data_IF_965053665966
#
_entry.id   IF_965053665966
#
_cell.length_a   1.000
_cell.length_b   1.000
_cell.length_c   1.000
_cell.angle_alpha   90.00
_cell.angle_beta   90.00
_cell.angle_gamma   90.00
#
_symmetry.space_group_name_H-M   'P 1'
#
loop_
_entity.id
_entity.type
_entity.pdbx_description
1 polymer ?
#
# COMPACT_ATOMS: atom_id res chain seq x y z
N UNK A 1 -15.92 -4.18 39.67
CA UNK A 1 -15.06 -3.90 38.12
C UNK A 1 -14.85 -2.29 37.21
N UNK A 2 -14.53 -1.10 37.67
CA UNK A 2 -13.91 0.12 37.28
C UNK A 2 -13.01 -0.27 36.49
N UNK A 3 -12.09 -1.42 36.76
CA UNK A 3 -10.78 -0.84 35.71
C UNK A 3 -11.63 -1.79 34.55
N UNK A 4 -12.11 -2.75 34.40
CA UNK A 4 -12.32 -3.81 33.34
C UNK A 4 -13.32 -2.92 32.39
N UNK A 5 -14.08 -2.02 32.65
CA UNK A 5 -15.15 -0.83 32.42
C UNK A 5 -14.37 -0.23 31.48
N UNK A 6 -13.27 0.40 31.91
CA UNK A 6 -12.19 1.42 31.63
C UNK A 6 -11.49 0.81 30.30
N UNK A 7 -11.31 -0.47 30.17
CA UNK A 7 -10.56 -0.97 28.91
C UNK A 7 -11.49 -1.11 27.83
N UNK A 8 -13.01 -1.69 28.67
CA UNK A 8 -13.62 -2.01 27.12
C UNK A 8 -14.49 -0.58 26.73
N UNK A 9 -14.45 0.47 27.79
CA UNK A 9 -14.37 1.71 27.08
C UNK A 9 -13.86 2.32 26.02
N UNK A 10 -12.31 1.79 26.61
CA UNK A 10 -11.27 2.73 25.44
C UNK A 10 -11.09 1.96 24.31
N UNK A 11 -11.39 0.60 24.42
CA UNK A 11 -11.24 -0.52 23.26
C UNK A 11 -12.33 0.21 22.02
N UNK A 12 -13.77 0.37 23.25
CA UNK A 12 -14.75 0.91 22.19
C UNK A 12 -14.46 1.99 21.17
N UNK A 13 -13.93 2.98 22.14
CA UNK A 13 -13.69 4.22 21.06
C UNK A 13 -12.68 4.32 20.19
N UNK A 14 -11.55 3.65 20.57
CA UNK A 14 -10.69 3.29 19.47
C UNK A 14 -11.36 2.39 18.42
N UNK A 15 -12.44 1.47 18.34
CA UNK A 15 -13.26 0.95 17.23
C UNK A 15 -13.74 2.38 16.42
N UNK A 16 -14.53 2.84 17.50
CA UNK A 16 -15.79 3.76 16.57
C UNK A 16 -14.61 4.93 16.26
N UNK A 17 -13.62 5.78 16.46
CA UNK A 17 -12.08 6.36 16.10
C UNK A 17 -11.81 5.67 14.67
N UNK A 18 -11.64 4.32 14.59
CA UNK A 18 -11.02 3.52 13.65
C UNK A 18 -12.34 3.39 12.49
N UNK A 19 -13.30 3.10 12.75
CA UNK A 19 -14.84 3.03 11.81
C UNK A 19 -14.92 4.35 11.21
N UNK A 20 -15.22 5.12 12.13
CA UNK A 20 -15.13 6.96 11.71
C UNK A 20 -14.28 7.21 10.68
N UNK A 21 -12.61 7.14 11.16
CA UNK A 21 -11.39 7.11 9.83
C UNK A 21 -11.66 6.63 9.16
N UNK A 22 -11.71 4.84 8.88
CA UNK A 22 -12.00 4.58 7.34
C UNK A 22 -13.09 4.84 6.69
N UNK A 23 -14.20 5.34 7.37
CA UNK A 23 -15.04 6.11 6.70
C UNK A 23 -14.79 7.25 6.03
N UNK A 24 -14.39 8.29 6.84
CA UNK A 24 -13.85 9.52 6.30
C UNK A 24 -12.57 9.25 4.97
N UNK A 25 -11.87 8.30 5.18
CA UNK A 25 -10.98 7.51 4.33
C UNK A 25 -11.92 7.55 3.00
N UNK A 26 -13.03 6.89 2.97
CA UNK A 26 -13.49 6.34 1.82
C UNK A 26 -14.49 7.40 1.10
N UNK A 27 -15.09 7.94 2.13
CA UNK A 27 -15.78 9.49 1.36
C UNK A 27 -14.19 10.70 0.68
N UNK A 28 -13.40 10.43 1.37
CA UNK A 28 -11.98 11.18 0.40
C UNK A 28 -11.41 10.53 -0.80
N UNK A 29 -11.57 9.51 -0.54
CA UNK A 29 -10.57 8.71 -1.85
C UNK A 29 -10.56 7.77 -2.33
N UNK A 30 -12.11 6.93 -1.55
CA UNK A 30 -13.14 5.68 -2.36
C UNK A 30 -13.41 6.02 -4.22
N UNK A 31 -13.46 7.04 -4.26
CA UNK A 31 -13.83 7.32 -5.66
C UNK A 31 -12.62 7.40 -6.67
N UNK A 32 -11.68 7.88 -5.95
CA UNK A 32 -10.17 7.85 -6.58
C UNK A 32 -9.10 6.21 -6.55
N UNK A 33 -9.44 5.96 -5.34
CA UNK A 33 -9.37 4.12 -5.15
C UNK A 33 -10.20 3.58 -6.49
N UNK A 34 -11.30 3.90 -6.79
CA UNK A 34 -11.98 3.06 -8.34
C UNK A 34 -11.68 3.89 -9.32
N UNK A 35 -11.53 4.67 -9.68
CA UNK A 35 -10.91 4.68 -10.45
C UNK A 35 -9.46 4.29 -11.07
N UNK A 36 -8.81 4.44 -9.81
CA UNK A 36 -7.42 3.74 -10.18
C UNK A 36 -7.23 2.03 -10.45
N UNK A 37 -8.37 1.54 -9.61
CA UNK A 37 -8.46 0.52 -10.07
C UNK A 37 -9.04 -0.04 -11.45
N UNK A 38 -9.62 0.87 -11.83
CA UNK A 38 -10.45 0.81 -13.61
C UNK A 38 -8.85 1.13 -14.17
N UNK A 39 -8.43 2.19 -13.67
CA UNK A 39 -7.25 2.07 -15.42
C UNK A 39 -6.00 1.06 -15.01
N UNK A 40 -5.70 0.03 -13.32
CA UNK A 40 -5.03 -0.68 -13.51
C UNK A 40 -5.41 -1.88 -14.22
N UNK A 41 -6.54 -2.26 -14.87
CA UNK A 41 -7.14 -3.23 -15.06
C UNK A 41 -6.24 -3.84 -16.41
N UNK A 42 -6.27 -2.82 -17.48
CA UNK A 42 -5.45 -3.71 -18.40
C UNK A 42 -4.15 -3.58 -18.19
N UNK A 43 -3.46 -3.31 -17.42
CA UNK A 43 -1.96 -3.05 -17.28
C UNK A 43 -1.67 -4.56 -16.22
N UNK A 44 -2.99 -4.94 -15.60
CA UNK A 44 -3.13 -6.68 -15.03
C UNK A 44 -2.37 -7.89 -16.30
N UNK A 45 -2.73 -7.49 -16.86
CA UNK A 45 -2.14 -8.02 -18.76
C UNK A 45 -1.14 -8.18 -18.77
N UNK A 46 -0.02 -7.09 -18.17
CA UNK A 46 0.93 -6.87 -18.88
C UNK A 46 2.38 -7.46 -17.10
N UNK A 47 1.00 -7.65 -16.13
CA UNK A 47 1.28 -7.70 -14.47
C UNK A 47 2.35 -9.04 -14.30
N UNK A 48 3.38 -9.52 -13.52
CA UNK A 48 3.45 -10.88 -13.38
C UNK A 48 2.40 -11.32 -12.32
N UNK A 49 1.81 -12.52 -11.67
CA UNK A 49 1.61 -13.19 -10.78
C UNK A 49 2.31 -12.76 -9.63
N UNK A 50 1.69 -12.39 -8.55
CA UNK A 50 2.02 -12.44 -6.95
C UNK A 50 2.14 -13.64 -6.20
N UNK A 51 1.14 -14.32 -6.62
CA UNK A 51 1.51 -15.96 -6.19
C UNK A 51 2.88 -16.77 -6.85
N UNK A 52 3.15 -16.49 -7.58
CA UNK A 52 4.83 -16.79 -7.72
C UNK A 52 5.73 -16.29 -7.26
N UNK A 53 5.87 -15.42 -6.57
CA UNK A 53 6.89 -14.56 -6.23
C UNK A 53 7.18 -15.08 -4.72
N UNK A 54 8.70 -15.33 -4.20
CA UNK A 54 9.29 -16.15 -3.28
C UNK A 54 10.40 -15.77 -3.20
N UNK A 55 10.42 -15.73 -1.61
CA UNK A 55 12.23 -15.42 -1.34
C UNK A 55 13.04 -16.27 -0.79
N UNK A 56 11.93 -17.58 -0.55
CA UNK A 56 12.32 -18.59 -0.14
C UNK A 56 12.73 -18.67 1.56
N UNK A 57 14.18 -19.23 1.99
CA UNK A 57 14.42 -18.92 3.51
C UNK A 57 15.43 -17.61 3.45
N UNK A 58 15.50 -16.85 2.82
CA UNK A 58 16.56 -15.93 2.89
C UNK A 58 15.75 -14.95 3.49
N UNK A 59 16.77 -14.35 4.99
CA UNK A 59 15.99 -13.20 5.57
C UNK A 59 15.75 -12.23 4.64
N UNK A 60 14.70 -11.26 5.48
CA UNK A 60 14.11 -10.16 4.53
C UNK A 60 14.04 -9.14 5.55
N UNK A 61 15.08 -7.60 4.77
CA UNK A 61 15.16 -6.40 5.01
C UNK A 61 14.05 -5.72 4.68
N UNK A 62 12.89 -5.63 5.91
CA UNK A 62 12.00 -4.58 5.62
C UNK A 62 12.12 -3.08 5.53
N UNK A 63 11.93 -2.01 4.93
CA UNK A 63 12.35 -0.80 4.75
C UNK A 63 11.45 0.26 4.63
N UNK A 64 11.10 1.22 5.80
CA UNK A 64 10.45 2.39 5.89
C UNK A 64 11.00 3.48 5.97
N UNK A 65 10.92 4.30 5.82
CA UNK A 65 11.45 5.53 5.46
C UNK A 65 11.37 6.74 6.77
N UNK A 66 11.16 5.68 7.98
CA UNK A 66 11.02 6.47 9.31
C UNK A 66 13.08 7.63 9.57
N UNK A 67 12.93 8.32 10.60
CA UNK A 67 13.68 9.01 10.79
C UNK A 67 15.42 8.21 11.74
N UNK A 68 14.74 6.67 11.99
CA UNK A 68 15.73 5.90 12.14
C UNK A 68 16.44 5.04 11.84
N UNK A 69 15.86 4.95 10.26
CA UNK A 69 16.53 4.57 9.19
C UNK A 69 17.92 4.54 8.86
N UNK A 70 18.15 6.02 9.11
CA UNK A 70 19.62 6.64 8.83
C UNK A 70 20.91 6.09 9.59
N UNK A 71 20.94 5.65 10.84
CA UNK A 71 21.37 5.22 11.38
C UNK A 71 21.67 3.58 11.56
N UNK A 72 20.86 2.83 11.35
CA UNK A 72 20.90 1.67 10.50
C UNK A 72 21.74 1.36 9.19
N UNK A 73 21.03 2.24 8.54
CA UNK A 73 21.83 2.42 7.30
C UNK A 73 23.55 2.65 7.21
N UNK A 74 23.83 3.72 7.86
CA UNK A 74 25.33 3.83 8.44
C UNK A 74 26.03 2.72 8.77
N UNK A 75 25.48 1.66 9.24
CA UNK A 75 26.08 0.63 10.00
C UNK A 75 26.18 -0.42 8.82
N UNK A 76 24.51 -0.75 8.51
CA UNK A 76 24.75 -1.54 7.25
C UNK A 76 25.93 -1.57 6.36
N UNK A 77 25.53 0.09 5.44
CA UNK A 77 26.61 0.32 4.83
C UNK A 77 28.15 0.20 4.65
N UNK A 78 28.22 0.12 6.15
CA UNK A 78 30.02 -0.26 6.56
C UNK A 78 30.18 -1.81 6.37
N UNK A 79 29.60 -2.78 6.36
CA UNK A 79 29.34 -4.00 6.27
C UNK A 79 30.22 -4.15 4.03
N UNK A 80 30.89 -5.08 4.05
CA UNK A 80 31.74 -5.30 2.37
C UNK A 80 30.61 -4.72 1.49
N UNK A 81 31.14 -4.02 0.97
CA UNK A 81 30.15 -3.90 -0.47
C UNK A 81 29.33 -5.51 -1.00
N UNK A 82 30.99 -6.67 -1.61
CA UNK A 82 30.35 -7.67 -2.36
C UNK A 82 29.16 -8.08 -1.24
N UNK A 83 28.76 -8.11 -0.18
CA UNK A 83 27.76 -8.52 0.75
C UNK A 83 26.74 -7.95 0.54
N UNK A 84 26.61 -6.33 -0.25
CA UNK A 84 25.33 -5.13 -0.72
C UNK A 84 25.09 -5.51 -1.52
N UNK A 85 25.89 -5.84 -2.48
CA UNK A 85 25.35 -6.21 -4.09
C UNK A 85 24.15 -7.43 -4.17
N UNK A 86 23.40 -7.00 -4.89
CA UNK A 86 21.81 -7.08 -4.96
C UNK A 86 21.87 -8.92 -5.41
N UNK A 87 23.06 -8.67 -6.74
CA UNK A 87 23.13 -10.12 -6.84
C UNK A 87 24.07 -11.59 -6.34
N UNK A 88 24.37 -11.07 -5.00
CA UNK A 88 25.40 -10.95 -4.37
C UNK A 88 25.24 -12.20 -3.15
N UNK A 89 24.22 -10.97 -2.40
CA UNK A 89 23.98 -10.45 -0.94
C UNK A 89 23.18 -12.29 -0.61
N UNK A 90 23.03 -12.18 0.49
CA UNK A 90 22.78 -13.78 1.34
C UNK A 90 20.84 -13.43 1.77
N UNK A 91 20.62 -12.06 1.66
CA UNK A 91 19.54 -11.51 2.39
C UNK A 91 18.36 -10.83 1.27
N UNK A 92 17.08 -10.15 1.24
CA UNK A 92 16.23 -9.76 0.37
C UNK A 92 15.78 -8.19 0.95
N UNK A 93 15.96 -7.16 0.33
CA UNK A 93 15.48 -6.24 0.84
C UNK A 93 13.90 -5.88 -0.08
N UNK A 94 13.09 -5.50 0.93
CA UNK A 94 11.43 -5.17 0.69
C UNK A 94 11.97 -3.62 1.14
N UNK A 95 11.02 -2.70 0.45
CA UNK A 95 10.97 -1.14 1.05
C UNK A 95 9.73 -0.88 0.48
N UNK A 96 9.43 0.43 1.39
CA UNK A 96 8.58 1.13 0.60
C UNK A 96 8.91 2.14 -0.42
N UNK A 97 8.01 2.82 -0.86
CA UNK A 97 8.32 3.82 -2.14
C UNK A 97 8.90 5.34 -1.89
N UNK A 98 8.66 5.48 -0.59
CA UNK A 98 9.17 6.93 -0.24
C UNK A 98 11.09 6.44 0.64
N UNK A 99 11.27 5.28 0.00
CA UNK A 99 12.52 4.37 0.77
C UNK A 99 13.52 4.59 -0.68
N UNK A 100 13.28 4.58 -1.81
CA UNK A 100 14.16 4.29 -2.80
C UNK A 100 14.92 5.09 -2.89
N UNK A 101 14.80 6.48 -2.76
CA UNK A 101 15.45 7.89 -2.98
C UNK A 101 16.72 7.31 -2.49
N UNK A 102 16.51 7.66 -0.64
CA UNK A 102 17.03 6.87 0.19
C UNK A 102 18.23 5.90 0.29
N UNK A 103 17.78 4.92 0.03
CA UNK A 103 18.23 3.80 -0.69
C UNK A 103 19.20 3.75 -1.80
N UNK A 104 18.90 4.33 -2.80
CA UNK A 104 19.45 4.87 -4.08
C UNK A 104 21.11 5.62 -3.52
N UNK A 105 20.73 6.82 -2.75
CA UNK A 105 21.83 7.38 -2.14
C UNK A 105 22.88 6.32 -2.05
N UNK A 106 22.89 5.91 -0.55
CA UNK A 106 23.66 4.58 -0.41
C UNK A 106 24.11 3.48 -1.58
N UNK A 107 24.00 3.46 -2.55
CA UNK A 107 24.14 2.69 -3.58
C UNK A 107 23.17 1.33 -3.06
N UNK A 108 22.56 1.13 -1.91
CA UNK A 108 22.01 0.03 -2.35
C UNK A 108 20.05 0.01 -3.24
N UNK A 109 20.20 -0.91 -3.49
CA UNK A 109 19.32 -1.89 -4.91
C UNK A 109 18.26 -2.29 -3.65
N UNK A 110 16.78 -2.46 -3.71
CA UNK A 110 16.38 -3.31 -3.05
C UNK A 110 15.66 -4.41 -3.77
N UNK A 111 14.75 -5.43 -3.65
CA UNK A 111 14.35 -6.59 -4.41
C UNK A 111 12.90 -6.11 -4.57
N UNK A 112 12.59 -5.38 -4.02
CA UNK A 112 11.25 -5.08 -4.20
C UNK A 112 10.51 -3.93 -3.40
N UNK A 113 9.84 -2.98 -4.20
CA UNK A 113 9.46 -2.22 -3.45
C UNK A 113 7.72 -2.04 -3.39
N UNK A 114 7.68 -1.34 -2.18
CA UNK A 114 5.68 -1.69 -2.23
C UNK A 114 5.00 -0.32 -2.12
N UNK A 115 4.42 -0.50 -3.19
CA UNK A 115 3.18 0.97 -3.44
C UNK A 115 1.97 0.92 -3.47
N UNK A 116 1.35 1.60 -2.25
CA UNK A 116 0.09 1.99 -1.89
C UNK A 116 -0.92 3.12 -2.87
N UNK A 117 0.31 4.24 -2.70
CA UNK A 117 -0.47 5.64 -2.67
C UNK A 117 -1.16 5.75 -4.08
N UNK A 118 -2.22 6.18 -4.35
CA UNK A 118 -3.26 6.83 -4.81
C UNK A 118 -3.51 7.91 -5.13
N UNK A 119 -2.64 8.95 -4.94
CA UNK A 119 -2.50 10.49 -5.57
C UNK A 119 -1.53 10.00 -6.36
N UNK A 120 -1.44 11.35 -7.47
CA UNK A 120 0.02 11.29 -8.51
C UNK A 120 1.19 11.99 -8.01
N UNK A 121 1.35 12.32 -6.53
CA UNK A 121 2.09 13.32 -5.86
C UNK A 121 3.17 12.05 -5.29
N UNK A 122 2.79 10.10 -5.39
CA UNK A 122 3.87 9.64 -5.50
C UNK A 122 4.83 9.41 -6.43
N UNK A 123 4.96 10.26 -7.53
CA UNK A 123 5.97 10.18 -8.67
C UNK A 123 7.32 10.62 -8.36
N UNK A 124 7.00 11.64 -7.01
CA UNK A 124 7.79 12.38 -6.77
C UNK A 124 9.01 10.86 -5.41
N UNK A 125 8.48 10.36 -5.55
CA UNK A 125 9.30 8.77 -4.56
C UNK A 125 10.00 8.36 -5.52
N UNK A 126 9.89 8.43 -7.20
CA UNK A 126 10.12 7.90 -8.23
C UNK A 126 11.60 8.52 -8.79
N UNK A 127 11.79 9.99 -8.37
CA UNK A 127 12.75 10.91 -8.19
C UNK A 127 14.28 9.94 -9.00
N UNK A 128 14.53 9.92 -10.06
CA UNK A 128 15.84 9.66 -9.96
C UNK A 128 16.06 8.11 -10.11
N UNK A 129 14.80 7.32 -9.88
CA UNK A 129 15.01 6.26 -9.87
C UNK A 129 14.25 5.50 -11.52
N UNK A 130 13.84 6.37 -12.11
CA UNK A 130 13.23 5.93 -13.59
C UNK A 130 13.90 4.98 -14.03
N UNK A 131 13.49 4.43 -14.33
CA UNK A 131 13.81 2.52 -15.75
C UNK A 131 15.37 2.15 -14.56
N UNK A 132 15.15 1.99 -13.60
CA UNK A 132 15.84 1.56 -12.74
C UNK A 132 16.10 0.22 -12.18
N UNK A 133 14.95 -0.22 -13.21
CA UNK A 133 14.38 -2.07 -12.98
C UNK A 133 14.38 -2.77 -11.81
N UNK A 134 13.62 -1.75 -10.98
CA UNK A 134 13.57 -2.36 -9.47
C UNK A 134 11.86 -2.93 -9.76
N UNK A 135 12.11 -4.17 -8.98
CA UNK A 135 10.70 -4.67 -9.25
C UNK A 135 10.00 -4.17 -7.78
N UNK A 136 8.26 -4.12 -8.39
CA UNK A 136 7.24 -3.10 -7.94
C UNK A 136 6.65 -4.29 -7.31
N UNK A 137 5.67 -4.55 -6.01
CA UNK A 137 4.20 -4.40 -5.49
C UNK A 137 3.40 -3.42 -5.19
N UNK A 138 2.64 -3.15 -6.26
CA UNK A 138 1.26 -2.31 -6.13
C UNK A 138 -0.04 -3.02 -5.73
N UNK A 139 -0.67 -1.98 -5.40
CA UNK A 139 -1.77 -2.16 -4.65
C UNK A 139 -3.10 -2.15 -6.10
N UNK A 140 -3.79 -2.57 -6.35
CA UNK A 140 -4.51 -2.72 -7.54
C UNK A 140 -5.40 -1.12 -6.88
N UNK A 141 -5.59 -0.42 -6.22
CA UNK A 141 -5.80 1.28 -6.18
C UNK A 141 -5.12 1.79 -6.30
N UNK A 142 -3.58 1.77 -6.30
CA UNK A 142 -2.14 2.92 -6.41
C UNK A 142 -2.67 3.49 -7.60
N UNK A 143 -1.69 4.57 -7.85
CA UNK A 143 -2.06 5.27 -9.06
C UNK A 143 -1.21 5.00 -10.22
N UNK A 144 -1.61 4.50 -11.35
CA UNK A 144 -1.54 4.03 -12.40
C UNK A 144 0.64 3.92 -13.15
N UNK A 145 0.53 5.01 -12.83
CA UNK A 145 1.91 6.06 -13.25
C UNK A 145 2.96 5.48 -12.61
N UNK A 146 2.63 4.49 -11.54
CA UNK A 146 3.96 3.98 -10.78
C UNK A 146 4.09 2.66 -11.05
N UNK A 147 3.28 1.72 -11.57
CA UNK A 147 3.43 0.94 -12.35
C UNK A 147 5.17 0.53 -13.00
N UNK A 148 4.64 1.49 -14.16
CA UNK A 148 6.18 1.61 -14.74
C UNK A 148 7.33 2.54 -14.52
N UNK A 149 6.88 3.13 -13.91
CA UNK A 149 8.22 4.60 -12.86
C UNK A 149 9.43 3.70 -12.97
N UNK A 150 9.30 2.71 -12.24
CA UNK A 150 10.72 1.82 -12.23
C UNK A 150 11.15 1.07 -13.51
N UNK A 151 10.52 0.54 -14.11
CA UNK A 151 11.17 -0.36 -15.33
C UNK A 151 11.30 -1.54 -14.91
N UNK A 152 11.02 -1.76 -14.23
CA UNK A 152 11.28 -3.81 -13.09
C UNK A 152 9.64 -4.08 -13.42
N UNK A 153 10.15 -5.73 -13.32
CA UNK A 153 8.57 -6.60 -12.85
C UNK A 153 7.72 -5.53 -11.96
N UNK A 154 6.67 -6.28 -12.38
CA UNK A 154 5.29 -5.28 -11.51
C UNK A 154 4.43 -6.33 -11.11
N UNK A 155 4.02 -6.23 -10.25
CA UNK A 155 3.22 -7.20 -9.44
C UNK A 155 1.79 -6.62 -8.92
N UNK A 156 0.60 -7.01 -9.15
CA UNK A 156 -0.59 -5.91 -8.34
C UNK A 156 -1.09 -6.98 -7.19
N UNK A 157 -1.56 -6.80 -6.39
CA UNK A 157 -2.19 -7.24 -5.20
C UNK A 157 -3.32 -6.45 -4.68
N UNK A 158 -4.24 -6.52 -4.17
CA UNK A 158 -5.57 -6.28 -3.89
C UNK A 158 -5.88 -6.33 -2.75
N UNK A 159 -6.15 -4.86 -1.71
CA UNK A 159 -6.70 -4.80 -0.51
C UNK A 159 -8.26 -4.10 -0.42
N UNK A 160 -9.07 -5.05 0.24
CA UNK A 160 -10.43 -4.58 0.31
C UNK A 160 -10.31 -3.61 1.03
N UNK A 161 -10.67 -2.08 0.19
CA UNK A 161 -10.46 -1.31 0.79
C UNK A 161 -11.61 -0.76 1.54
N UNK A 162 -12.93 -1.91 0.71
CA UNK A 162 -14.57 -1.66 1.27
C UNK A 162 -14.97 -2.76 0.54
N UNK A 163 -16.03 -3.14 1.15
CA UNK A 163 -17.25 -4.40 0.06
C UNK A 163 -17.76 -3.90 -0.54
N UNK A 164 -17.39 -4.55 -2.15
CA UNK A 164 -18.31 -4.08 -3.40
C UNK A 164 -18.66 -5.31 -3.80
N UNK A 165 -19.63 -5.41 -4.48
CA UNK A 165 -20.18 -6.30 -5.91
C UNK A 165 -18.84 -6.49 -7.01
N UNK A 166 -18.44 -5.55 -7.33
CA UNK A 166 -17.53 -5.30 -8.17
C UNK A 166 -16.58 -5.66 -7.65
N UNK A 167 -15.87 -5.74 -6.81
CA UNK A 167 -14.60 -7.24 -5.97
C UNK A 167 -15.26 -8.12 -6.20
N UNK A 168 -16.72 -8.90 -5.88
CA UNK A 168 -16.81 -10.12 -5.96
C UNK A 168 -16.93 -10.31 -7.17
N UNK A 169 -17.21 -9.64 -8.20
CA UNK A 169 -17.49 -10.09 -9.70
C UNK A 169 -16.05 -10.19 -10.22
N UNK A 170 -15.04 -9.68 -9.96
CA UNK A 170 -13.72 -9.72 -9.94
C UNK A 170 -12.85 -10.92 -9.74
N UNK A 171 -13.15 -11.58 -8.57
CA UNK A 171 -12.92 -12.77 -7.82
C UNK A 171 -13.74 -13.79 -8.97
N UNK A 172 -14.84 -13.83 -9.21
CA UNK A 172 -15.66 -14.76 -9.73
C UNK A 172 -15.35 -14.80 -11.55
N UNK A 173 -14.75 -13.70 -12.04
CA UNK A 173 -14.64 -13.60 -13.25
C UNK A 173 -12.48 -14.55 -13.47
N UNK A 174 -12.19 -14.68 -12.16
CA UNK A 174 -10.69 -14.98 -11.83
C UNK A 174 -9.41 -14.22 -11.95
N UNK A 175 -10.02 -12.73 -12.22
CA UNK A 175 -8.85 -11.63 -12.90
C UNK A 175 -8.41 -10.82 -11.49
N UNK A 176 -9.07 -10.99 -10.12
CA UNK A 176 -8.92 -10.30 -8.76
C UNK A 176 -7.20 -10.79 -8.36
N UNK A 177 -6.47 -10.27 -8.22
CA UNK A 177 -4.75 -10.39 -8.00
C UNK A 177 -4.92 -11.39 -6.29
N UNK A 178 -4.31 -12.39 -6.55
CA UNK A 178 -3.72 -13.39 -5.16
C UNK A 178 -2.50 -13.34 -5.02
N UNK A 179 -2.53 -13.28 -3.57
CA UNK A 179 -1.00 -13.41 -3.01
C UNK A 179 -1.20 -14.88 -2.80
N UNK A 180 1.07 -14.47 -2.36
CA UNK A 180 1.27 -16.37 -2.27
C UNK A 180 0.47 -16.22 -1.08
N UNK A 181 0.23 -18.12 -0.90
CA UNK A 181 -0.66 -18.39 0.36
C UNK A 181 -2.32 -17.58 0.41
N UNK A 182 -2.40 -17.28 -0.67
CA UNK A 182 -3.63 -17.05 -1.28
C UNK A 182 -4.11 -16.11 -0.42
N UNK A 183 -5.48 -15.02 -1.01
CA UNK A 183 -6.40 -14.42 -0.21
C UNK A 183 -5.64 -12.92 -0.76
N UNK A 184 -6.27 -12.12 -0.29
CA UNK A 184 -6.20 -10.46 -0.46
C UNK A 184 -5.27 -10.28 0.52
N UNK A 185 -4.64 -8.57 0.19
CA UNK A 185 -3.69 -7.84 1.28
C UNK A 185 -4.67 -7.67 2.62
N UNK A 186 -4.26 -7.59 4.00
CA UNK A 186 -5.15 -7.03 4.88
C UNK A 186 -5.25 -5.67 5.01
N UNK A 187 -6.57 -4.57 5.29
CA UNK A 187 -6.62 -3.60 4.91
C UNK A 187 -5.53 -2.80 5.94
N UNK A 188 -4.61 -2.90 6.38
CA UNK A 188 -3.63 -2.18 7.17
C UNK A 188 -3.41 -0.84 7.43
N UNK A 189 -3.57 -0.16 6.17
CA UNK A 189 -3.58 1.37 6.48
C UNK A 189 -2.46 1.90 5.97
N UNK A 190 -1.33 1.36 5.96
CA UNK A 190 0.17 1.42 5.96
C UNK A 190 0.90 0.64 4.86
N UNK A 191 1.67 1.53 4.03
CA UNK A 191 2.65 1.02 3.45
C UNK A 191 3.77 0.05 4.42
N UNK A 192 4.40 0.96 5.02
CA UNK A 192 4.97 -0.18 5.83
C UNK A 192 4.26 -1.39 6.12
N UNK A 193 3.10 -1.44 6.99
CA UNK A 193 2.58 -2.92 7.21
C UNK A 193 2.27 -3.71 6.43
N UNK A 194 1.62 -2.85 5.20
CA UNK A 194 1.56 -3.74 4.20
C UNK A 194 3.17 -4.59 3.06
N UNK A 195 4.25 -3.73 3.53
CA UNK A 195 5.57 -4.51 3.16
C UNK A 195 5.98 -5.37 4.06
N UNK A 196 5.43 -5.80 5.57
CA UNK A 196 5.76 -6.68 6.48
C UNK A 196 5.06 -7.83 6.19
N UNK A 197 3.65 -7.30 6.31
CA UNK A 197 2.65 -8.82 5.34
C UNK A 197 3.07 -9.29 4.71
N UNK A 198 3.65 -8.66 3.37
CA UNK A 198 4.42 -8.84 1.72
C UNK A 198 5.10 -9.91 1.90
N UNK A 199 6.62 -9.15 3.48
CA UNK A 199 7.71 -9.77 3.54
C UNK A 199 7.09 -11.69 3.96
N UNK A 200 6.36 -11.12 5.07
CA UNK A 200 5.96 -12.41 5.76
C UNK A 200 5.44 -13.89 4.87
N UNK A 201 4.74 -13.13 3.79
CA UNK A 201 4.00 -14.31 2.64
C UNK A 201 5.30 -14.81 2.31
N UNK A 202 6.40 -13.41 1.95
CA UNK A 202 7.03 -14.17 0.77
C UNK A 202 8.40 -15.40 1.14
N UNK A 203 8.61 -14.94 2.72
CA UNK A 203 9.57 -15.53 3.05
C UNK A 203 9.33 -16.39 4.35
N UNK A 204 9.94 -17.53 4.49
CA UNK A 204 10.05 -18.49 5.29
C UNK A 204 11.34 -17.86 6.81
N UNK A 205 12.05 -17.04 6.04
CA UNK A 205 13.24 -17.06 7.14
C UNK A 205 13.09 -15.61 7.98
N UNK A 206 13.82 -15.34 8.90
CA UNK A 206 13.81 -13.70 9.54
C UNK A 206 13.32 -12.72 8.26
N UNK A 207 12.12 -11.86 8.96
CA UNK A 207 12.21 -10.54 8.60
C UNK A 207 12.75 -9.49 9.89
N UNK A 208 13.22 -8.51 9.21
CA UNK A 208 13.94 -7.54 10.31
C UNK A 208 12.84 -6.25 9.49
N UNK A 209 12.83 -5.40 10.82
CA UNK A 209 12.18 -3.81 10.34
C UNK A 209 13.06 -2.94 10.77
N UNK A 210 13.48 -1.98 9.54
CA UNK A 210 13.59 -0.97 9.90
C UNK A 210 12.93 0.48 9.64
N UNK A 211 13.43 1.52 10.31
CA UNK A 211 12.72 2.65 9.83
C UNK A 211 11.18 2.80 9.66
N UNK A 212 10.68 1.38 10.34
CA UNK A 212 9.21 1.86 10.94
C UNK A 212 8.94 2.32 11.99
N UNK A 213 8.92 3.42 12.28
CA UNK A 213 9.43 4.49 13.71
C UNK A 213 7.91 4.44 14.19
N UNK A 214 6.62 4.55 13.51
CA UNK A 214 5.67 5.52 14.11
C UNK A 214 5.60 6.31 14.99
N UNK A 215 6.64 7.10 14.54
CA UNK A 215 7.47 8.41 15.29
C UNK A 215 8.11 9.11 14.53
N UNK A 216 8.60 10.71 14.81
CA UNK A 216 9.41 11.36 14.35
C UNK A 216 9.80 12.16 15.46
N UNK A 217 10.81 13.21 15.22
CA UNK A 217 11.87 13.86 16.33
C UNK A 217 11.38 15.48 15.28
N UNK A 218 11.92 16.33 15.93
CA UNK A 218 11.94 17.82 16.09
C UNK A 218 12.57 18.25 14.42
N UNK A 219 13.02 17.40 14.40
CA UNK A 219 14.58 17.51 13.72
C UNK A 219 14.56 16.62 12.03
N UNK A 220 13.71 15.96 12.42
CA UNK A 220 13.17 14.97 11.31
C UNK A 220 11.65 14.46 11.05
N UNK A 221 11.06 14.48 10.31
CA UNK A 221 10.09 13.45 10.30
C UNK A 221 10.22 12.02 9.02
N UNK A 222 10.88 12.35 8.47
CA UNK A 222 11.94 11.08 7.74
C UNK A 222 13.17 10.71 7.97
N UNK A 223 13.36 9.69 6.61
CA UNK A 223 14.85 9.72 6.77
C UNK A 223 15.64 10.60 5.66
N UNK A 224 17.18 11.17 5.86
CA UNK A 224 17.71 11.75 5.00
C UNK A 224 17.58 11.28 3.62
N UNK A 225 16.91 12.23 2.13
CA UNK A 225 16.87 12.01 1.08
C UNK A 225 15.46 11.26 0.03
N UNK A 226 14.76 11.11 1.64
CA UNK A 226 13.74 10.80 1.87
C UNK A 226 12.67 12.01 0.33
N UNK A 227 11.54 11.68 -0.15
CA UNK A 227 10.94 12.65 -0.86
C UNK A 227 10.65 14.14 0.50
N UNK A 228 10.21 13.43 0.98
CA UNK A 228 9.71 14.68 2.82
C UNK A 228 10.90 15.43 2.60
N UNK A 229 12.02 14.78 3.18
CA UNK A 229 13.00 15.60 3.45
C UNK A 229 13.62 16.42 2.33
N UNK A 230 14.04 16.01 1.27
CA UNK A 230 14.09 17.07 0.02
C UNK A 230 13.01 18.00 -0.12
N UNK A 231 11.64 17.53 0.32
CA UNK A 231 10.97 18.87 0.04
C UNK A 231 11.13 19.79 1.27
N UNK A 232 11.21 19.24 2.29
CA UNK A 232 12.14 20.39 3.42
C UNK A 232 12.93 21.47 2.90
N UNK A 233 14.24 20.65 2.09
CA UNK A 233 15.24 21.17 1.81
C UNK A 233 15.09 22.01 0.89
N UNK A 234 13.85 21.71 -0.36
CA UNK A 234 13.91 22.74 -1.18
C UNK A 234 12.80 24.14 -1.04
N UNK A 235 12.13 23.88 0.51
CA UNK A 235 11.03 24.77 0.79
C UNK A 235 12.29 25.76 1.88
N UNK A 236 13.62 25.54 2.31
CA UNK A 236 14.56 26.04 3.21
C UNK A 236 14.55 27.77 2.60
N UNK A 237 14.56 28.55 3.48
CA UNK A 237 14.96 30.22 3.25
C UNK A 237 15.16 30.63 4.66
N UNK A 238 15.62 32.01 4.60
CA UNK A 238 16.26 32.59 6.08
C UNK A 238 15.48 32.45 7.11
N UNK A 239 13.57 32.96 6.41
CA UNK A 239 12.57 32.52 7.74
C UNK A 239 12.29 30.89 7.91
N UNK A 240 12.60 30.04 7.00
CA UNK A 240 11.79 28.50 6.99
C UNK A 240 12.83 27.58 7.63
N UNK A 241 13.15 27.15 8.06
CA UNK A 241 14.08 25.92 8.95
C UNK A 241 14.08 24.71 7.94
N UNK A 242 14.75 23.72 7.99
CA UNK A 242 14.60 22.55 7.65
C UNK A 242 13.60 21.56 8.07
N UNK A 243 13.91 22.05 9.61
CA UNK A 243 13.39 21.64 10.99
C UNK A 243 12.04 21.13 10.67
N UNK A 244 11.67 20.08 10.74
CA UNK A 244 9.92 19.20 10.88
C UNK A 244 9.09 20.11 12.40
N UNK A 245 9.51 21.47 12.64
CA UNK A 245 8.60 22.01 13.24
C UNK A 245 6.59 21.90 13.43
N UNK A 246 6.86 22.65 12.40
CA UNK A 246 5.34 22.36 11.55
C UNK A 246 4.84 21.00 12.02
N UNK A 247 5.28 19.81 11.75
CA UNK A 247 5.06 18.68 12.02
C UNK A 247 5.01 18.87 13.82
N UNK A 248 5.68 18.77 14.20
CA UNK A 248 5.60 18.77 15.60
C UNK A 248 4.83 19.82 16.45
N UNK A 249 4.00 20.49 15.96
CA UNK A 249 3.25 21.76 16.27
C UNK A 249 1.87 21.36 15.92
N UNK A 250 1.65 20.24 15.44
CA UNK A 250 0.05 19.93 14.73
C UNK A 250 -0.40 19.31 15.99
N UNK A 251 -2.11 20.34 15.93
CA UNK A 251 -2.78 19.35 16.86
C UNK A 251 -3.13 17.95 16.98
N UNK A 252 -2.99 17.59 17.72
CA UNK A 252 -3.21 15.80 18.57
C UNK A 252 -1.53 15.74 18.27
N UNK A 253 -0.80 16.10 18.35
CA UNK A 253 0.60 15.46 18.16
C UNK A 253 0.87 15.44 19.79
N UNK A 254 1.81 14.11 20.30
CA UNK A 254 2.17 14.33 21.66
C UNK A 254 3.49 13.40 21.71
N UNK A 255 4.27 13.31 23.17
CA UNK A 255 5.32 13.07 23.21
C UNK A 255 5.29 11.74 23.54
N UNK A 256 6.61 10.57 23.26
CA UNK A 256 6.59 9.03 23.66
C UNK A 256 7.99 8.91 23.66
N UNK A 257 7.81 7.81 24.36
CA UNK A 257 9.28 6.96 24.42
C UNK A 257 9.87 6.29 23.34
N UNK A 258 10.67 6.51 22.76
CA UNK A 258 11.41 5.82 21.53
C UNK A 258 11.77 4.17 22.42
N UNK A 259 12.60 3.56 21.68
CA UNK A 259 13.65 2.30 22.25
C UNK A 259 14.36 2.31 22.49
N UNK A 260 14.86 3.30 22.49
CA UNK A 260 16.67 3.86 23.29
C UNK A 260 16.38 4.85 24.30
N UNK A 261 15.33 4.95 24.78
CA UNK A 261 15.09 6.02 25.98
C UNK A 261 14.61 7.44 25.47
N UNK A 262 14.98 7.74 24.87
CA UNK A 262 14.90 9.03 24.56
C UNK A 262 13.47 9.34 24.31
N UNK A 263 13.30 11.05 23.99
CA UNK A 263 11.81 11.52 23.70
C UNK A 263 11.90 11.81 22.20
N UNK A 264 10.50 11.37 21.73
CA UNK A 264 10.13 11.49 20.36
C UNK A 264 8.63 11.88 20.63
N UNK A 265 8.23 12.36 18.97
CA UNK A 265 6.98 12.58 18.86
C UNK A 265 6.26 11.86 18.06
N UNK A 266 4.61 11.48 18.36
CA UNK A 266 4.29 11.06 17.55
C UNK A 266 2.52 11.81 17.24
N UNK A 267 1.31 10.75 16.65
CA UNK A 267 0.23 10.95 16.46
C UNK A 267 -1.09 10.00 16.74
N UNK A 268 -2.25 10.49 16.36
CA UNK A 268 -3.06 9.47 16.79
C UNK A 268 -2.97 7.89 15.85
N UNK A 269 -2.65 8.91 14.49
CA UNK A 269 -3.20 7.92 13.05
C UNK A 269 -1.65 7.03 13.50
N UNK A 270 -0.20 7.64 13.28
CA UNK A 270 0.85 6.98 13.63
C UNK A 270 0.44 5.48 15.19
N UNK A 271 0.20 5.90 15.93
CA UNK A 271 -0.22 5.44 17.05
C UNK A 271 -1.06 3.98 17.11
N UNK A 272 -2.20 4.24 16.18
CA UNK A 272 -2.92 3.53 15.44
C UNK A 272 -2.48 2.07 14.58
N UNK A 273 -1.35 2.33 14.05
CA UNK A 273 -0.63 1.23 13.32
C UNK A 273 0.10 0.83 13.77
N UNK A 274 0.53 1.72 14.87
CA UNK A 274 1.52 0.51 16.13
C UNK A 274 0.46 -0.12 16.58
N UNK A 275 0.15 0.14 17.06
CA UNK A 275 -1.44 -0.49 17.61
C UNK A 275 -1.47 -1.92 16.59
N UNK A 276 -2.13 -1.66 15.33
CA UNK A 276 -1.76 -2.49 14.15
C UNK A 276 -0.84 -3.25 14.38
N UNK A 277 0.09 -2.93 14.30
CA UNK A 277 1.49 -3.48 13.96
C UNK A 277 1.48 -4.62 14.98
N UNK A 278 1.41 -4.47 16.20
CA UNK A 278 1.42 -5.27 17.12
C UNK A 278 0.35 -6.72 17.19
N UNK A 279 -0.63 -6.41 17.11
CA UNK A 279 -2.02 -6.78 16.76
C UNK A 279 -1.87 -8.18 16.07
N UNK A 280 -1.63 -7.60 14.49
CA UNK A 280 -1.12 -7.97 13.61
C UNK A 280 0.23 -9.08 12.98
N UNK A 281 1.39 -8.79 14.20
CA UNK A 281 2.85 -9.29 13.84
C UNK A 281 3.49 -9.63 15.25
N UNK A 282 2.75 -9.60 16.61
CA UNK A 282 3.79 -9.97 17.50
C UNK A 282 3.50 -11.43 17.72
N UNK A 283 2.52 -12.07 17.27
CA UNK A 283 2.95 -13.79 16.93
C UNK A 283 3.49 -14.21 16.79
N UNK A 284 4.14 -13.84 14.81
CA UNK A 284 4.95 -14.19 14.33
C UNK A 284 6.83 -14.62 14.86
N UNK A 285 7.32 -15.19 15.14
CA UNK A 285 8.21 -15.44 15.91
C UNK A 285 9.75 -14.94 14.77
N UNK A 286 9.38 -14.81 13.59
CA UNK A 286 10.46 -14.61 12.55
C UNK A 286 10.65 -12.98 12.60
N UNK A 287 9.70 -12.29 12.92
CA UNK A 287 9.91 -10.74 12.89
C UNK A 287 10.55 -10.10 13.84
N UNK A 288 11.36 -9.25 13.49
CA UNK A 288 12.38 -8.40 14.87
C UNK A 288 12.05 -7.08 14.24
N UNK A 289 12.49 -6.28 15.41
CA UNK A 289 12.42 -4.58 15.39
C UNK A 289 14.11 -4.65 15.17
N UNK A 290 14.49 -3.39 15.46
CA UNK A 290 15.52 -2.75 15.03
C UNK A 290 15.70 -1.94 16.12
N UNK A 291 17.07 -1.35 17.18
CA UNK A 291 17.02 -0.80 18.12
C UNK A 291 17.41 0.70 17.45
N UNK A 292 16.58 2.09 17.75
CA UNK A 292 17.00 3.17 16.99
C UNK A 292 15.90 4.37 18.03
N UNK A 293 15.71 5.09 17.65
CA UNK A 293 14.87 6.22 18.14
C UNK A 293 13.13 5.98 17.65
N UNK A 294 12.95 5.37 17.10
CA UNK A 294 11.42 4.82 16.97
C UNK A 294 10.71 4.54 18.19
N UNK A 295 9.33 4.21 17.63
CA UNK A 295 8.89 3.63 19.32
C UNK A 295 8.94 1.87 18.97
N UNK A 296 8.60 1.17 19.70
CA UNK A 296 8.58 -0.22 20.16
C UNK A 296 7.52 -0.67 19.35
N UNK A 297 7.83 -1.93 18.45
CA UNK A 297 6.51 -2.34 17.12
C UNK A 297 6.16 -3.43 18.39
N UNK A 298 5.88 -3.43 19.62
CA UNK A 298 4.88 -4.32 20.40
C UNK A 298 5.58 -5.90 20.30
N UNK A 299 6.36 -6.15 19.25
CA UNK A 299 7.20 -7.61 19.75
C UNK A 299 8.13 -7.92 20.39
N UNK A 300 7.29 -7.88 21.62
CA UNK A 300 8.51 -8.18 23.22
C UNK A 300 9.61 -9.34 22.93
N UNK A 301 10.86 -8.92 23.15
CA UNK A 301 12.20 -9.38 23.08
C UNK A 301 13.16 -9.68 21.75
N UNK A 302 12.63 -9.55 21.00
CA UNK A 302 12.76 -9.28 19.62
C UNK A 302 13.15 -8.05 18.79
N UNK A 303 13.90 -7.42 19.41
CA UNK A 303 14.77 -6.61 19.28
C UNK A 303 15.90 -6.60 19.11
N UNK A 304 17.20 -6.01 17.38
CA UNK A 304 18.25 -6.37 17.71
C UNK A 304 18.99 -4.91 17.16
N UNK A 305 20.03 -5.33 17.92
CA UNK A 305 20.90 -3.86 17.75
C UNK A 305 21.06 -3.99 16.16
N UNK A 306 21.50 -2.91 15.13
CA UNK A 306 22.08 -2.81 14.20
C UNK A 306 22.96 -3.30 14.07
N UNK A 307 24.15 -4.00 14.51
CA UNK A 307 25.44 -4.52 14.47
C UNK A 307 24.83 -6.10 14.38
N UNK A 308 24.31 -6.52 15.56
CA UNK A 308 23.78 -7.73 15.38
C UNK A 308 22.59 -8.40 14.25
N UNK A 309 21.57 -7.50 13.52
CA UNK A 309 21.16 -7.41 12.15
C UNK A 309 22.03 -7.43 11.43
N UNK A 310 23.01 -6.82 10.90
CA UNK A 310 24.22 -6.84 9.72
C UNK A 310 24.86 -8.25 10.18
N UNK A 311 25.14 -8.60 11.20
CA UNK A 311 25.55 -10.33 11.40
C UNK A 311 24.61 -10.86 10.82
N UNK A 312 23.70 -11.50 11.57
CA UNK A 312 22.59 -12.23 11.21
C UNK A 312 22.12 -12.23 9.17
N UNK A 313 22.18 -10.92 8.83
CA UNK A 313 21.51 -11.01 7.11
C UNK A 313 22.64 -11.47 6.42
N UNK A 314 24.25 -10.84 6.91
CA UNK A 314 25.16 -11.41 5.76
C UNK A 314 25.77 -13.12 6.47
N UNK A 315 25.61 -13.52 7.53
CA UNK A 315 25.95 -14.42 7.74
C UNK A 315 24.79 -15.78 7.19
N UNK A 316 23.69 -15.46 6.39
CA UNK A 316 22.81 -16.46 6.38
C UNK A 316 23.02 -17.26 5.07
N UNK A 317 23.49 -18.40 4.85
CA UNK A 317 23.61 -19.33 3.29
C UNK A 317 22.65 -18.78 1.96
N UNK A 318 24.09 -18.89 1.51
CA UNK A 318 23.52 -17.76 -0.15
C UNK A 318 22.53 -18.83 -0.42
N UNK A 319 21.39 -18.41 -0.56
CA UNK A 319 20.22 -18.74 -0.61
C UNK A 319 20.26 -18.30 -2.39
N UNK A 320 20.12 -19.14 -3.48
CA UNK A 320 19.85 -18.93 -4.76
C UNK A 320 18.51 -18.16 -5.03
N UNK A 321 18.77 -16.70 -5.79
CA UNK A 321 17.51 -16.00 -6.10
C UNK A 321 16.94 -17.01 -6.34
N UNK A 322 15.58 -16.83 -6.14
CA UNK A 322 14.41 -17.42 -6.92
C UNK A 322 14.84 -16.49 -7.91
N UNK A 323 15.22 -17.38 -9.34
CA UNK A 323 15.38 -16.84 -10.70
C UNK A 323 13.83 -16.24 -10.45
N UNK A 324 14.07 -14.65 -10.76
CA UNK A 324 12.58 -14.00 -11.61
C UNK A 324 13.07 -14.52 -13.23
N UNK A 325 13.17 -15.94 -13.31
CA UNK A 325 13.54 -16.27 -14.60
C UNK A 325 11.77 -16.08 -14.62
N UNK A 326 11.73 -15.22 -16.26
CA UNK A 326 10.25 -14.77 -16.79
C UNK A 326 9.87 -15.84 -17.30
N UNK A 327 9.71 -17.34 -16.99
CA UNK A 327 9.29 -18.50 -17.25
C UNK A 327 8.06 -18.93 -16.64
N UNK A 328 8.03 -18.90 -15.73
CA UNK A 328 6.78 -18.52 -14.93
C UNK A 328 6.06 -17.08 -15.48
N UNK A 329 5.76 -17.50 -16.59
CA UNK A 329 4.42 -16.93 -16.85
C UNK A 329 3.20 -17.75 -16.56
N UNK A 330 3.54 -17.31 -15.26
CA UNK A 330 2.01 -17.71 -14.26
C UNK A 330 1.19 -17.23 -15.31
N UNK A 331 -0.28 -17.85 -15.87
CA UNK A 331 -0.90 -17.51 -16.57
C UNK A 331 -1.23 -16.06 -16.78
N UNK A 332 -0.71 -14.91 -17.65
CA UNK A 332 -1.26 -13.83 -17.85
C UNK A 332 -2.59 -13.80 -17.78
N UNK A 333 -2.93 -13.60 -16.78
CA UNK A 333 -4.67 -13.55 -16.83
C UNK A 333 -5.36 -13.31 -17.83
N UNK A 334 -5.70 -14.34 -18.30
CA UNK A 334 -6.64 -14.49 -19.65
C UNK A 334 -6.79 -13.12 -20.23
N UNK A 335 -6.07 -12.15 -21.43
CA UNK A 335 -6.40 -10.91 -21.68
C UNK A 335 -7.98 -11.20 -22.08
N UNK A 336 -8.45 -12.34 -22.51
CA UNK A 336 -9.98 -12.49 -22.70
C UNK A 336 -10.99 -12.00 -22.00
N UNK A 337 -10.45 -12.37 -21.06
CA UNK A 337 -11.13 -12.33 -19.35
C UNK A 337 -11.40 -11.15 -18.71
N UNK A 338 -10.39 -10.34 -19.09
CA UNK A 338 -9.95 -9.08 -18.63
C UNK A 338 -10.65 -8.28 -19.75
N UNK A 339 -10.55 -8.02 -20.64
CA UNK A 339 -11.39 -7.48 -21.38
C UNK A 339 -13.10 -7.64 -21.69
N UNK A 340 -13.64 -9.11 -21.81
CA UNK A 340 -14.41 -9.36 -21.44
C UNK A 340 -15.29 -8.86 -19.91
N UNK A 341 -14.42 -8.97 -19.04
CA UNK A 341 -15.13 -8.32 -18.14
C UNK A 341 -15.10 -6.23 -17.80
N UNK A 342 -14.40 -5.65 -18.90
CA UNK A 342 -14.26 -4.54 -18.85
C UNK A 342 -15.93 -4.18 -19.61
N UNK A 343 -15.56 -4.87 -20.56
CA UNK A 343 -16.77 -4.72 -21.59
C UNK A 343 -18.18 -5.14 -20.84
N UNK A 344 -18.58 -6.07 -19.94
CA UNK A 344 -19.47 -6.18 -19.09
C UNK A 344 -20.20 -5.15 -18.13
N UNK A 345 -19.11 -4.45 -17.59
CA UNK A 345 -18.70 -3.50 -16.51
C UNK A 345 -19.44 -2.13 -17.49
N UNK A 346 -18.75 -1.96 -18.32
CA UNK A 346 -19.23 -0.84 -19.71
C UNK A 346 -20.80 -0.70 -19.71
N UNK A 347 -20.75 -1.88 -20.25
CA UNK A 347 -22.55 -1.99 -20.56
C UNK A 347 -23.26 -2.04 -19.65
N UNK A 348 -23.29 -2.53 -18.30
CA UNK A 348 -23.76 -2.00 -17.25
C UNK A 348 -24.29 -0.79 -16.74
N UNK A 349 -22.95 0.25 -16.50
CA UNK A 349 -23.47 1.18 -16.64
C UNK A 349 -23.80 2.26 -17.48
N UNK A 350 -24.06 1.34 -18.89
CA UNK A 350 -24.31 2.54 -20.01
C UNK A 350 -26.24 1.80 -20.38
N UNK A 351 -26.34 1.02 -19.41
CA UNK A 351 -27.54 0.44 -18.97
C UNK A 351 -28.57 0.99 -17.74
N UNK A 352 -27.52 1.86 -16.60
CA UNK A 352 -28.02 2.48 -16.11
C UNK A 352 -28.19 3.56 -16.49
N UNK A 353 -27.52 4.50 -17.03
CA UNK A 353 -27.38 5.58 -18.33
C UNK A 353 -28.73 5.82 -18.77
N UNK A 354 -29.16 4.39 -19.34
CA UNK A 354 -30.31 4.27 -20.26
C UNK A 354 -31.68 4.61 -19.39
N UNK A 355 -31.65 3.58 -18.22
CA UNK A 355 -32.74 3.81 -17.43
C UNK A 355 -33.24 4.70 -16.77
N UNK A 356 -32.08 5.66 -15.70
CA UNK A 356 -32.22 7.08 -15.65
C UNK A 356 -32.62 7.90 -16.75
N UNK A 357 -32.40 7.84 -17.69
CA UNK A 357 -33.03 8.77 -19.03
C UNK A 357 -34.26 8.51 -19.20
N UNK A 358 -35.29 7.72 -18.52
CA UNK A 358 -36.43 7.22 -18.77
C UNK A 358 -36.76 5.84 -19.90
N UNK A 359 -35.69 5.29 -20.36
CA UNK A 359 -35.80 4.15 -21.50
C UNK A 359 -35.86 2.70 -20.29
N UNK A 360 -36.56 2.03 -20.93
CA UNK A 360 -37.51 0.85 -20.61
C UNK A 360 -35.66 -0.15 -20.67
N UNK A 361 -35.86 -0.96 -19.05
CA UNK A 361 -35.01 -2.11 -19.12
C UNK A 361 -35.76 -3.43 -18.01
N UNK A 362 -34.99 -4.42 -18.99
CA UNK A 362 -35.95 -5.57 -17.95
C UNK A 362 -35.30 -5.66 -16.35
N UNK A 363 -34.63 -4.86 -16.03
CA UNK A 363 -33.70 -4.77 -14.73
C UNK A 363 -34.23 -3.66 -13.99
N UNK A 364 -35.01 -3.95 -12.62
CA UNK A 364 -35.07 -2.93 -11.58
C UNK A 364 -34.07 -1.54 -11.88
N UNK A 365 -34.40 -0.60 -11.27
CA UNK A 365 -33.62 0.43 -10.90
C UNK A 365 -32.49 -0.01 -9.80
N UNK A 366 -33.23 -0.45 -8.74
CA UNK A 366 -32.38 -0.81 -7.95
C UNK A 366 -31.43 -2.28 -7.78
N UNK A 367 -32.11 -2.79 -8.63
CA UNK A 367 -30.94 -3.55 -8.92
C UNK A 367 -29.66 -3.66 -9.60
N UNK A 368 -29.44 -2.17 -10.42
CA UNK A 368 -28.61 -1.89 -11.01
C UNK A 368 -28.00 -0.89 -10.24
N UNK A 369 -28.45 -0.37 -9.48
CA UNK A 369 -27.81 0.17 -8.22
C UNK A 369 -26.74 -0.30 -7.57
N UNK A 370 -27.25 -1.85 -7.16
CA UNK A 370 -26.92 -2.58 -6.13
C UNK A 370 -25.34 -3.24 -7.06
N UNK A 371 -25.81 -3.47 -8.50
CA UNK A 371 -24.88 -4.06 -9.31
C UNK A 371 -23.20 -2.96 -9.33
N UNK A 372 -23.82 -1.77 -9.54
CA UNK A 372 -22.82 -0.59 -9.21
C UNK A 372 -22.64 -0.06 -8.56
N UNK A 373 -22.04 -0.66 -7.53
CA UNK A 373 -22.20 0.00 -5.96
C UNK A 373 -20.77 0.58 -6.05
N UNK A 374 -19.73 0.52 -6.67
CA UNK A 374 -18.73 1.64 -6.81
C UNK A 374 -18.95 2.85 -7.15
N UNK A 375 -19.90 3.17 -7.49
CA UNK A 375 -20.10 4.59 -7.87
C UNK A 375 -20.41 5.47 -6.86
N UNK A 376 -21.20 5.16 -6.02
CA UNK A 376 -21.66 5.69 -4.78
C UNK A 376 -21.44 4.69 -3.29
N UNK A 377 -20.68 3.96 -3.37
CA UNK A 377 -19.76 3.45 -1.92
C UNK A 377 -18.88 4.96 -1.79
N UNK A 378 -18.35 5.55 -1.82
CA UNK A 378 -18.10 6.66 -1.70
C UNK A 378 -18.27 8.08 -0.53
N UNK A 379 -19.71 7.61 -1.30
CA UNK A 379 -20.70 8.59 -1.10
C UNK A 379 -21.05 9.09 0.72
N UNK A 380 -20.83 10.42 1.02
CA UNK A 380 -21.16 10.61 2.73
C UNK A 380 -22.09 9.56 3.49
N UNK A 381 -23.03 9.34 3.18
CA UNK A 381 -24.15 9.07 3.56
C UNK A 381 -24.47 7.40 3.42
N UNK A 382 -23.28 6.53 2.59
CA UNK A 382 -23.06 5.59 2.14
C UNK A 382 -21.78 4.32 3.00
N UNK A 383 -20.92 5.71 2.88
CA UNK A 383 -19.34 5.48 3.43
C UNK A 383 -19.88 4.61 5.38
N UNK A 384 -20.91 5.38 6.22
CA UNK A 384 -20.94 4.79 6.88
C UNK A 384 -21.73 3.28 7.72
N UNK A 385 -21.32 2.69 8.68
CA UNK A 385 -21.38 1.73 9.26
C UNK A 385 -22.55 1.12 8.42
N UNK A 386 -22.24 -0.01 7.72
CA UNK A 386 -23.49 -0.82 7.02
C UNK A 386 -23.49 -0.49 5.60
N UNK A 387 -22.49 0.14 5.36
CA UNK A 387 -22.50 0.53 3.41
C UNK A 387 -24.20 0.70 2.64
N UNK A 388 -24.82 0.99 3.10
CA UNK A 388 -26.32 1.11 2.65
C UNK A 388 -26.27 2.34 2.10
N UNK A 389 -26.75 2.23 0.70
CA UNK A 389 -27.47 2.94 -0.62
C UNK A 389 -28.78 3.70 0.40
N UNK A 390 -28.69 5.00 0.13
CA UNK A 390 -30.39 5.62 -0.13
C UNK A 390 -30.99 4.77 -0.61
N UNK A 391 -32.63 4.74 -0.92
CA UNK A 391 -33.64 4.15 -1.51
C UNK A 391 -33.48 4.74 -3.49
N UNK A 392 -33.66 3.80 -4.09
CA UNK A 392 -34.01 4.24 -5.32
C UNK A 392 -35.03 5.68 -5.54
N UNK A 393 -35.99 5.58 -4.57
CA UNK A 393 -37.25 7.01 -4.75
C UNK A 393 -36.26 8.80 -4.42
N UNK A 394 -35.21 8.37 -3.84
CA UNK A 394 -34.35 9.83 -3.13
C UNK A 394 -33.85 10.52 -4.31
N UNK A 395 -34.08 11.42 -4.89
CA UNK A 395 -34.29 12.18 -6.23
C UNK A 395 -32.45 12.82 -5.98
N UNK A 396 -31.88 13.14 -4.50
CA UNK A 396 -30.86 14.00 -4.52
C UNK A 396 -29.70 12.72 -4.22
N UNK A 397 -29.93 11.31 -3.73
CA UNK A 397 -28.83 10.52 -4.17
C UNK A 397 -28.97 10.37 -5.54
N UNK A 398 -29.66 10.30 -6.86
CA UNK A 398 -29.80 9.63 -8.15
C UNK A 398 -29.74 10.40 -8.78
N UNK A 399 -29.56 11.92 -8.57
CA UNK A 399 -28.95 13.42 -8.84
C UNK A 399 -27.35 13.25 -9.18
N UNK A 400 -27.19 12.73 -7.86
CA UNK A 400 -25.24 12.24 -7.38
C UNK A 400 -25.30 11.39 -8.56
N UNK A 401 -25.70 10.06 -8.38
CA UNK A 401 -25.34 8.71 -9.03
C UNK A 401 -25.30 9.15 -10.84
N UNK A 402 -26.57 10.27 -11.18
CA UNK A 402 -26.21 10.39 -12.58
C UNK A 402 -24.74 10.78 -12.92
N UNK A 403 -24.28 12.15 -11.86
CA UNK A 403 -23.10 12.66 -12.06
C UNK A 403 -21.77 12.39 -12.51
N UNK A 404 -21.58 10.96 -11.97
CA UNK A 404 -20.88 9.89 -11.99
C UNK A 404 -20.61 9.22 -13.15
N UNK A 405 -21.45 8.94 -13.39
CA UNK A 405 -21.77 7.85 -14.50
C UNK A 405 -21.11 8.48 -15.58
N UNK A 406 -20.98 9.46 -16.68
CA UNK A 406 -20.27 9.62 -17.76
C UNK A 406 -18.66 10.10 -17.68
N UNK A 407 -18.59 10.26 -16.31
CA UNK A 407 -17.01 9.75 -16.12
C UNK A 407 -16.45 8.80 -15.91
N UNK A 408 -17.41 7.64 -15.49
CA UNK A 408 -17.54 6.30 -15.04
C UNK A 408 -17.52 5.72 -16.32
N UNK A 409 -18.16 6.10 -17.49
CA UNK A 409 -18.24 5.40 -18.92
C UNK A 409 -16.74 6.02 -19.71
N UNK A 410 -16.38 7.42 -19.38
CA UNK A 410 -15.44 7.85 -20.00
C UNK A 410 -14.39 6.65 -19.48
N UNK A 411 -14.11 6.61 -18.11
CA UNK A 411 -13.02 5.48 -17.83
C UNK A 411 -12.89 4.10 -18.32
N UNK A 412 -13.94 3.13 -18.26
CA UNK A 412 -14.26 1.98 -19.14
C UNK A 412 -13.91 2.41 -20.59
N UNK A 413 -14.41 3.35 -21.13
CA UNK A 413 -13.61 3.18 -22.85
C UNK A 413 -12.42 3.50 -22.76
N UNK A 414 -11.56 4.27 -21.93
CA UNK A 414 -9.94 4.14 -22.00
C UNK A 414 -9.62 2.81 -22.12
N UNK A 415 -9.96 2.17 -20.33
CA UNK A 415 -9.32 0.71 -20.53
C UNK A 415 -9.79 -0.08 -21.79
N UNK A 416 -10.84 -0.28 -22.19
CA UNK A 416 -11.14 -1.29 -23.02
C UNK A 416 -10.39 -0.65 -24.12
N UNK A 417 -10.13 0.40 -24.63
CA UNK A 417 -8.80 0.73 -25.36
C UNK A 417 -7.38 0.50 -25.29
N UNK A 418 -6.87 0.78 -24.03
CA UNK A 418 -5.64 0.38 -23.56
C UNK A 418 -5.50 -1.14 -23.43
N UNK A 419 -6.70 -2.17 -23.63
CA UNK A 419 -6.34 -3.55 -23.83
C UNK A 419 -6.37 -3.80 -24.85
N UNK A 420 -7.11 -2.81 -25.91
CA UNK A 420 -7.11 -3.68 -27.48
C UNK A 420 -5.10 -3.13 -27.45
N UNK A 421 -4.88 -2.02 -27.15
CA UNK A 421 -3.06 -2.03 -27.36
C UNK A 421 -2.43 -2.60 -26.92
N UNK A 422 -2.43 -3.46 -25.70
CA UNK A 422 -1.85 -4.67 -24.95
C UNK A 422 -1.78 -5.62 -25.82
N UNK A 423 -2.97 -5.97 -26.41
CA UNK A 423 -3.26 -7.31 -27.47
C UNK A 423 -1.91 -6.93 -28.47
N UNK A 424 -2.33 -5.87 -29.08
CA UNK A 424 -1.57 -5.39 -30.57
C UNK A 424 0.03 -5.43 -30.66
N UNK A 425 0.66 -5.55 -29.71
CA UNK A 425 2.16 -5.38 -29.41
C UNK A 425 2.58 -6.74 -28.91
N UNK A 426 1.78 -7.72 -28.60
CA UNK A 426 2.18 -9.02 -28.21
C UNK A 426 1.76 -10.24 -29.28
#
# INVERSE_FOLDING_TARGET
YPEGYGELAAALNNEIALQWSNAMTLVKLGRRFMRNTIRNLPLLAASRNPAGLSFGTAPVLVLGAGPSLDAFLDVLCAAPRSSLDSAARNFRIICVDTCIPVLRERGLRPDLAVILESQFWNRQDFTGSAASGIAAALDLSAYQGSAAALGGPFYFFFTPWTRLRFFARMKSAGILPVLPSGGSMPPLGSVGLSAVELARRLAAGPIVCAGIDFSFTLDASHARSSPAHLALLAAQNRLRSPLNAEGAFRAGVFAASSKSGGAVLSNPSMRNYRSLFEQEFSSDQRIFDIEGSGLPLGINGRTLSAARTVELLCAAPRTVPPRADGTVRGETKAPGRLRAFIETERMRLEELRSVLSGEKSEKNLDALLDEIDYLWAHFPECAGAGGRRPPSTELSFLKRVRTEIDPFITLWNLAAREMERVNSEQ
#
